data_IF_191472916595
#
_entry.id   IF_191472916595
#
_cell.length_a   1.000
_cell.length_b   1.000
_cell.length_c   1.000
_cell.angle_alpha   90.00
_cell.angle_beta   90.00
_cell.angle_gamma   90.00
#
_symmetry.space_group_name_H-M   'P 1'
#
loop_
_entity.id
_entity.type
_entity.pdbx_description
1 polymer ?
#
# COMPACT_ATOMS: atom_id res chain seq x y z
N UNK A 1 -1.22 -7.94 9.66
CA UNK A 1 -1.74 -7.40 11.25
C UNK A 1 -1.55 -8.27 12.30
N UNK A 2 0.04 -9.04 12.44
CA UNK A 2 -0.24 -10.23 13.36
C UNK A 2 -1.32 -10.54 14.71
N UNK A 3 -1.54 -9.85 14.95
CA UNK A 3 -2.28 -9.35 16.67
C UNK A 3 -4.03 -9.80 15.76
N UNK A 4 -4.08 -9.08 14.63
CA UNK A 4 -5.56 -9.82 14.27
C UNK A 4 -5.46 -10.92 13.41
N UNK A 5 -4.97 -11.49 12.87
CA UNK A 5 -4.45 -12.44 12.40
C UNK A 5 -4.38 -13.87 13.32
N UNK A 6 -3.78 -13.28 14.61
CA UNK A 6 -4.06 -14.57 15.80
C UNK A 6 -5.16 -14.50 16.39
N UNK A 7 -5.56 -12.86 16.95
CA UNK A 7 -6.80 -13.33 17.78
C UNK A 7 -8.20 -13.29 17.19
N UNK A 8 -8.20 -13.16 16.19
CA UNK A 8 -9.50 -13.48 15.36
C UNK A 8 -9.74 -14.94 15.08
N UNK A 9 -9.01 -15.84 14.75
CA UNK A 9 -9.17 -17.10 15.06
C UNK A 9 -9.75 -17.75 16.50
N UNK A 10 -8.83 -17.10 17.25
CA UNK A 10 -8.80 -17.78 18.99
C UNK A 10 -10.20 -17.62 19.59
N UNK A 11 -11.33 -16.18 19.07
CA UNK A 11 -12.10 -15.87 19.49
C UNK A 11 -12.75 -16.49 19.04
N UNK A 12 -12.97 -17.18 17.40
CA UNK A 12 -13.94 -17.99 16.55
C UNK A 12 -14.05 -19.25 17.12
N UNK A 13 -12.88 -20.07 17.47
CA UNK A 13 -12.62 -21.24 18.18
C UNK A 13 -13.19 -21.11 19.47
N UNK A 14 -13.08 -20.00 20.69
CA UNK A 14 -13.41 -20.18 22.46
C UNK A 14 -15.44 -20.11 22.13
N UNK A 15 -15.59 -21.51 22.45
CA UNK A 15 -17.03 -21.64 22.68
C UNK A 15 -17.74 -21.20 24.04
N UNK A 16 -16.81 -20.76 24.84
CA UNK A 16 -17.13 -20.47 25.97
C UNK A 16 -17.18 -18.37 25.83
N UNK A 17 -17.12 -17.87 24.83
CA UNK A 17 -16.95 -16.81 25.15
C UNK A 17 -18.68 -16.51 24.47
N UNK A 18 -19.28 -15.15 25.42
CA UNK A 18 -20.40 -14.58 25.55
C UNK A 18 -20.58 -14.09 23.89
N UNK A 19 -20.40 -14.39 22.87
CA UNK A 19 -20.16 -13.33 22.13
C UNK A 19 -21.80 -14.31 21.30
N UNK A 20 -22.27 -13.28 20.70
CA UNK A 20 -23.94 -14.32 19.97
C UNK A 20 -23.19 -14.92 18.91
N UNK A 21 -24.09 -15.99 18.53
CA UNK A 21 -23.57 -16.37 17.07
C UNK A 21 -23.71 -15.68 16.12
N UNK A 22 -24.81 -14.82 16.26
CA UNK A 22 -24.99 -13.91 14.73
C UNK A 22 -23.62 -13.06 14.80
N UNK A 23 -22.87 -12.86 15.86
CA UNK A 23 -21.77 -11.88 15.78
C UNK A 23 -20.79 -13.17 15.56
N UNK A 24 -20.44 -13.69 15.98
CA UNK A 24 -19.52 -14.80 14.91
C UNK A 24 -19.25 -15.10 13.87
N UNK A 25 -20.54 -15.32 13.37
CA UNK A 25 -21.05 -15.64 11.96
C UNK A 25 -20.45 -14.34 11.16
N UNK A 26 -20.90 -13.39 11.62
CA UNK A 26 -20.33 -11.74 10.68
C UNK A 26 -18.50 -11.60 11.33
N UNK A 27 -18.05 -11.79 12.40
CA UNK A 27 -16.79 -11.60 12.10
C UNK A 27 -15.98 -12.58 11.34
N UNK A 28 -16.87 -13.91 11.64
CA UNK A 28 -16.20 -15.11 10.56
C UNK A 28 -16.15 -14.77 9.03
N UNK A 29 -16.92 -14.07 8.62
CA UNK A 29 -17.16 -13.31 7.16
C UNK A 29 -16.45 -12.51 6.97
N UNK A 30 -16.24 -11.26 7.79
CA UNK A 30 -15.37 -10.44 7.52
C UNK A 30 -13.86 -10.67 7.52
N UNK A 31 -13.61 -11.73 8.52
CA UNK A 31 -11.82 -12.28 8.75
C UNK A 31 -11.64 -12.65 6.89
N UNK A 32 -12.32 -13.84 6.79
CA UNK A 32 -12.07 -14.11 5.18
C UNK A 32 -11.66 -13.11 4.44
N UNK A 33 -12.93 -12.33 4.63
CA UNK A 33 -12.88 -11.07 3.36
C UNK A 33 -11.37 -10.34 3.70
N UNK A 34 -11.02 -9.78 5.16
CA UNK A 34 -9.80 -9.59 5.31
C UNK A 34 -8.42 -10.59 4.29
N UNK A 35 -8.41 -11.61 4.92
CA UNK A 35 -8.05 -12.19 3.96
C UNK A 35 -7.60 -12.29 2.95
N UNK A 36 -8.33 -12.52 2.16
CA UNK A 36 -9.05 -12.47 0.54
C UNK A 36 -7.61 -10.92 0.34
N UNK A 37 -8.61 -10.30 1.03
CA UNK A 37 -7.52 -8.44 1.03
C UNK A 37 -6.24 -8.71 0.83
N UNK A 38 -5.54 -8.99 2.09
CA UNK A 38 -4.21 -9.22 2.06
C UNK A 38 -3.92 -9.65 1.21
N UNK A 39 -3.95 -11.25 0.84
CA UNK A 39 -3.24 -12.17 -0.49
C UNK A 39 -3.44 -11.15 -1.74
N UNK A 40 -4.47 -10.24 -1.96
CA UNK A 40 -4.83 -9.60 -3.27
C UNK A 40 -3.37 -8.37 -2.98
N UNK A 41 -3.35 -7.60 -1.59
CA UNK A 41 -2.80 -6.61 -1.75
C UNK A 41 -0.88 -7.08 -2.28
N UNK A 42 -0.48 -7.94 -1.53
CA UNK A 42 0.61 -8.51 -1.64
C UNK A 42 1.02 -9.15 -3.24
N UNK A 43 -0.05 -9.43 -3.49
CA UNK A 43 0.09 -10.01 -5.35
C UNK A 43 -0.03 -8.32 -6.30
N UNK A 44 -0.91 -7.69 -5.90
CA UNK A 44 -0.41 -6.24 -6.17
C UNK A 44 0.61 -5.83 -6.10
N UNK A 45 1.30 -5.91 -5.13
CA UNK A 45 2.32 -5.10 -4.20
C UNK A 45 3.34 -5.83 -5.62
N UNK A 46 3.90 -7.58 -5.45
CA UNK A 46 4.45 -8.37 -6.46
C UNK A 46 4.50 -7.82 -7.65
N UNK A 47 3.47 -7.45 -8.37
CA UNK A 47 3.45 -7.05 -9.47
C UNK A 47 3.70 -5.53 -9.67
N UNK A 48 4.19 -4.26 -8.83
CA UNK A 48 4.48 -3.46 -8.93
C UNK A 48 6.21 -3.80 -9.20
N UNK A 49 6.71 -4.51 -8.25
CA UNK A 49 7.94 -4.49 -7.90
C UNK A 49 8.64 -5.18 -9.59
N UNK A 50 7.35 -6.28 -10.04
CA UNK A 50 8.00 -6.59 -11.14
C UNK A 50 8.08 -5.52 -12.54
N UNK A 51 7.11 -4.93 -12.80
CA UNK A 51 6.87 -3.96 -13.50
C UNK A 51 8.14 -2.90 -13.43
N UNK A 52 8.52 -2.62 -12.01
CA UNK A 52 9.20 -0.86 -12.14
C UNK A 52 11.06 -1.69 -12.36
N UNK A 53 11.12 -2.74 -11.72
CA UNK A 53 12.23 -3.67 -12.33
C UNK A 53 12.56 -4.10 -13.57
N UNK A 54 11.49 -3.89 -14.22
CA UNK A 54 11.42 -3.94 -16.15
C UNK A 54 11.88 -2.34 -16.76
N UNK A 55 11.44 -1.63 -16.00
CA UNK A 55 11.19 -0.02 -16.43
C UNK A 55 12.00 0.74 -16.21
N UNK A 56 13.19 0.82 -17.25
CA UNK A 56 14.38 1.87 -17.27
C UNK A 56 14.43 3.03 -16.31
N UNK A 57 13.22 3.98 -16.01
CA UNK A 57 12.70 5.00 -15.39
C UNK A 57 12.47 4.59 -13.80
N UNK A 58 11.56 3.87 -13.62
CA UNK A 58 11.48 3.06 -12.47
C UNK A 58 13.07 3.01 -11.91
N UNK A 59 13.66 2.37 -12.69
CA UNK A 59 14.93 1.71 -11.33
C UNK A 59 15.85 3.22 -11.37
N UNK A 60 15.78 4.24 -12.57
CA UNK A 60 16.86 5.42 -11.71
C UNK A 60 16.07 6.26 -11.06
N UNK A 61 14.88 5.98 -10.71
CA UNK A 61 14.12 6.92 -8.94
C UNK A 61 14.06 6.25 -8.24
N UNK A 62 14.62 4.48 -8.33
CA UNK A 62 15.07 3.63 -7.51
C UNK A 62 16.34 4.36 -6.58
N UNK A 63 17.03 4.37 -7.55
CA UNK A 63 18.59 4.51 -6.62
C UNK A 63 18.59 5.86 -5.98
N UNK A 64 17.64 6.72 -5.79
CA UNK A 64 17.40 7.21 -5.02
C UNK A 64 17.34 6.75 -3.54
N UNK A 65 17.93 7.61 -2.64
CA UNK A 65 17.17 7.20 -0.59
C UNK A 65 15.82 7.61 -0.76
N UNK A 66 15.18 6.20 0.08
CA UNK A 66 14.36 6.34 0.31
C UNK A 66 12.61 6.13 -0.91
N UNK A 67 13.03 6.26 -1.84
CA UNK A 67 12.48 5.63 -3.40
C UNK A 67 12.08 4.17 -3.45
N UNK A 68 11.21 3.68 -3.19
CA UNK A 68 10.65 2.46 -3.31
C UNK A 68 9.77 2.34 -4.68
N UNK A 69 9.61 0.96 -5.13
CA UNK A 69 8.76 0.66 -6.14
C UNK A 69 7.05 1.44 -6.26
N UNK A 70 6.67 1.39 -5.10
CA UNK A 70 5.21 1.73 -5.43
C UNK A 70 5.51 3.74 -5.57
N UNK A 71 6.74 4.41 -4.84
CA UNK A 71 6.97 5.66 -5.50
C UNK A 71 7.49 5.87 -6.47
N UNK A 72 8.41 5.14 -6.52
CA UNK A 72 9.21 5.09 -8.43
C UNK A 72 7.78 5.11 -9.57
N UNK A 73 6.94 4.24 -8.97
CA UNK A 73 5.70 4.16 -10.15
C UNK A 73 4.91 5.39 -10.31
N UNK A 74 4.93 5.82 -9.00
CA UNK A 74 3.78 7.39 -8.50
C UNK A 74 4.47 8.37 -9.55
N UNK A 75 5.93 8.90 -9.07
CA UNK A 75 6.88 9.46 -9.29
C UNK A 75 7.04 9.49 -11.11
N UNK A 76 7.08 8.44 -11.45
CA UNK A 76 6.85 8.43 -13.34
C UNK A 76 5.36 8.65 -13.80
N UNK A 77 4.67 8.38 -13.24
CA UNK A 77 2.78 8.62 -13.39
C UNK A 77 2.68 10.12 -13.61
N UNK A 78 3.36 10.80 -12.93
CA UNK A 78 3.38 12.24 -12.76
C UNK A 78 4.14 13.35 -13.16
N UNK A 79 5.50 12.35 -13.45
CA UNK A 79 6.37 13.44 -14.22
C UNK A 79 6.14 12.98 -15.45
N UNK A 80 5.62 11.98 -15.92
CA UNK A 80 5.85 10.67 -17.70
C UNK A 80 4.79 12.11 -18.69
N UNK A 81 4.09 13.09 -17.82
CA UNK A 81 3.45 14.22 -18.96
C UNK A 81 4.08 15.29 -18.42
N UNK A 82 5.46 15.82 -18.70
CA UNK A 82 6.09 17.11 -17.59
C UNK A 82 4.96 18.30 -18.28
N UNK A 83 4.30 18.48 -19.44
CA UNK A 83 4.21 19.76 -19.98
C UNK A 83 2.81 20.06 -18.85
N UNK A 84 2.06 19.10 -17.72
CA UNK A 84 1.56 19.62 -16.91
C UNK A 84 2.07 20.89 -16.13
N UNK A 85 3.37 20.51 -15.82
CA UNK A 85 3.82 21.62 -14.68
C UNK A 85 4.53 22.58 -15.84
N UNK A 86 4.84 24.12 -15.04
CA UNK A 86 5.41 24.95 -16.00
C UNK A 86 7.05 25.15 -15.46
N UNK A 87 7.31 24.44 -14.10
CA UNK A 87 8.66 24.61 -13.80
C UNK A 87 8.80 23.01 -12.86
N UNK A 88 10.22 22.67 -12.22
CA UNK A 88 10.95 21.64 -11.18
C UNK A 88 10.25 21.80 -10.08
N UNK A 89 9.94 23.42 -9.68
CA UNK A 89 9.23 23.38 -8.73
C UNK A 89 7.74 23.07 -8.26
N UNK A 90 7.37 23.22 -9.38
CA UNK A 90 6.04 22.69 -9.45
C UNK A 90 5.54 21.33 -9.06
N UNK A 91 6.39 20.69 -10.13
CA UNK A 91 6.66 19.26 -10.09
C UNK A 91 7.08 18.33 -8.49
N UNK A 92 7.89 19.11 -7.96
CA UNK A 92 8.53 18.66 -6.45
C UNK A 92 7.00 19.08 -5.56
N UNK A 93 6.46 19.86 -5.68
CA UNK A 93 5.27 19.97 -4.64
C UNK A 93 3.94 19.72 -5.25
N UNK A 94 4.16 18.69 -6.21
CA UNK A 94 2.71 18.13 -6.90
C UNK A 94 3.03 16.71 -6.14
N UNK A 95 4.79 16.16 -6.38
CA UNK A 95 5.08 14.85 -5.46
C UNK A 95 5.26 14.73 -4.41
N UNK A 96 5.11 15.92 -3.62
CA UNK A 96 5.02 16.55 -2.25
C UNK A 96 6.72 15.66 -1.68
N UNK A 97 7.18 16.26 -2.45
CA UNK A 97 8.67 15.65 -2.03
C UNK A 97 9.42 17.54 -1.80
N UNK A 98 8.92 19.11 -1.80
CA UNK A 98 9.06 20.07 -1.33
C UNK A 98 9.17 20.35 0.16
N UNK A 99 10.36 20.48 0.62
CA UNK A 99 10.70 20.55 2.11
C UNK A 99 9.63 21.69 2.65
N UNK A 100 9.06 21.58 3.97
CA UNK A 100 8.44 22.23 4.61
C UNK A 100 9.50 23.21 5.37
N UNK A 101 9.10 24.69 4.61
CA UNK A 101 10.22 26.06 5.33
C UNK A 101 9.47 26.14 6.64
N UNK A 102 9.77 25.47 7.58
CA UNK A 102 9.48 26.23 8.88
C UNK A 102 10.21 27.33 9.31
N UNK A 103 10.10 28.72 9.46
CA UNK A 103 10.47 29.89 9.25
C UNK A 103 10.69 30.05 10.93
#
# INVERSE_FOLDING_TARGET
>A
DAALTQAVPDILEDAENALPIALKQALAVSYDLYKTQCDAKAQLHKQVEAITKQNESCQRLMALEGVGPITAIELLSFLGNTSQFSDARGAAACAGVTPTQHS
#
